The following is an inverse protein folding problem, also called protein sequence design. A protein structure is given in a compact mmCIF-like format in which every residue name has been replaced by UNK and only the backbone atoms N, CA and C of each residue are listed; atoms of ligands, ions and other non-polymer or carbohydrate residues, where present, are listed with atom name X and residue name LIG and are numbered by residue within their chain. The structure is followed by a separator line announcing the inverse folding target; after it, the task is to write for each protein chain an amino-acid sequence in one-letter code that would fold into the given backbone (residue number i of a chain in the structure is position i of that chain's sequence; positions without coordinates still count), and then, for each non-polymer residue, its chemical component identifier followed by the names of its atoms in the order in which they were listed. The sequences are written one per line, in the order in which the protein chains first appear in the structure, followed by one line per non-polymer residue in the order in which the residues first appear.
data_IF_194157769639
#
_entry.id   IF_194157769639
#
_cell.length_a   1.000
_cell.length_b   1.000
_cell.length_c   1.000
_cell.angle_alpha   90.00
_cell.angle_beta   90.00
_cell.angle_gamma   90.00
#
_symmetry.space_group_name_H-M   'P 1'
#
loop_
_entity.id
_entity.type
_entity.pdbx_description
1 polymer ?
#
# COMPACT_ATOMS: atom_id res chain seq x y z
N UNK A 1 -47.45 -20.01 -74.46
CA UNK A 1 -46.31 -20.24 -74.74
C UNK A 1 -45.60 -18.64 -73.88
N UNK A 2 -45.32 -18.75 -72.46
CA UNK A 2 -44.66 -17.79 -71.94
C UNK A 2 -43.12 -17.72 -71.44
N UNK A 3 -42.71 -17.89 -72.27
CA UNK A 3 -40.69 -18.14 -72.05
C UNK A 3 -40.81 -16.56 -71.22
N UNK A 4 -40.37 -16.25 -70.30
CA UNK A 4 -39.58 -15.38 -69.36
C UNK A 4 -39.62 -15.53 -67.81
N UNK A 5 -38.28 -16.37 -67.63
CA UNK A 5 -37.54 -16.26 -66.32
C UNK A 5 -37.14 -15.06 -66.17
N UNK A 6 -37.32 -13.95 -65.47
CA UNK A 6 -36.66 -13.31 -65.14
C UNK A 6 -36.17 -13.72 -63.36
N UNK A 7 -35.86 -15.06 -63.01
CA UNK A 7 -34.84 -14.60 -61.55
C UNK A 7 -33.66 -15.60 -61.79
N UNK A 8 -32.16 -15.28 -62.29
CA UNK A 8 -31.23 -15.50 -62.40
C UNK A 8 -30.25 -14.71 -61.73
N UNK A 9 -29.49 -15.34 -60.30
CA UNK A 9 -28.80 -14.45 -59.65
C UNK A 9 -29.41 -13.62 -58.40
N UNK A 10 -29.77 -14.65 -57.45
CA UNK A 10 -29.07 -14.09 -55.86
C UNK A 10 -29.65 -13.22 -55.23
N UNK A 11 -30.28 -11.85 -56.22
CA UNK A 11 -30.43 -10.54 -55.16
C UNK A 11 -31.74 -10.75 -53.88
N UNK A 12 -30.59 -11.39 -52.83
CA UNK A 12 -31.89 -11.70 -51.73
C UNK A 12 -31.17 -11.92 -50.78
N UNK A 13 -29.93 -11.85 -50.59
CA UNK A 13 -28.86 -12.15 -49.46
C UNK A 13 -28.35 -10.24 -49.05
N UNK A 14 -29.28 -10.27 -47.84
CA UNK A 14 -29.03 -8.71 -47.45
C UNK A 14 -27.13 -8.75 -47.21
N UNK A 15 -26.55 -7.90 -47.33
CA UNK A 15 -25.19 -7.46 -47.19
C UNK A 15 -25.14 -7.42 -45.76
N UNK A 16 -24.45 -7.96 -45.16
CA UNK A 16 -23.95 -7.70 -43.76
C UNK A 16 -23.07 -6.36 -43.31
N UNK A 17 -24.08 -5.69 -42.61
CA UNK A 17 -23.68 -3.91 -42.52
C UNK A 17 -21.68 -4.46 -42.78
N UNK A 18 -21.61 -3.17 -43.07
CA UNK A 18 -19.99 -2.36 -43.33
C UNK A 18 -19.37 -2.33 -42.34
N UNK A 19 -20.33 -1.78 -41.20
CA UNK A 19 -19.82 -1.26 -39.80
C UNK A 19 -18.74 -2.33 -38.83
N UNK A 20 -18.66 -3.64 -39.15
CA UNK A 20 -18.40 -4.88 -38.38
C UNK A 20 -17.68 -5.77 -39.25
N UNK A 21 -17.41 -5.93 -40.09
CA UNK A 21 -16.92 -6.83 -41.34
C UNK A 21 -15.64 -6.58 -41.56
N UNK A 22 -15.22 -4.99 -42.18
CA UNK A 22 -14.35 -4.84 -42.37
C UNK A 22 -12.97 -4.60 -41.31
N UNK A 23 -13.49 -4.47 -39.89
CA UNK A 23 -12.09 -3.91 -38.93
C UNK A 23 -11.49 -4.68 -38.97
N UNK A 24 -11.62 -6.45 -38.62
CA UNK A 24 -11.22 -7.29 -39.18
C UNK A 24 -9.97 -6.97 -39.84
N UNK A 25 -9.96 -7.20 -40.98
CA UNK A 25 -9.52 -6.52 -42.14
C UNK A 25 -8.74 -5.51 -42.20
N UNK A 26 -9.46 -4.03 -41.81
CA UNK A 26 -8.48 -2.90 -41.62
C UNK A 26 -7.44 -3.21 -40.36
N UNK A 27 -7.58 -3.88 -39.59
CA UNK A 27 -6.58 -4.07 -38.10
C UNK A 27 -5.64 -5.44 -38.73
N UNK A 28 -5.97 -5.95 -39.63
CA UNK A 28 -5.07 -7.34 -40.06
C UNK A 28 -4.03 -6.54 -41.30
N UNK A 29 -4.49 -5.40 -41.75
CA UNK A 29 -4.12 -4.75 -42.72
C UNK A 29 -2.73 -3.97 -41.69
N UNK A 30 -3.40 -3.32 -40.63
CA UNK A 30 -2.56 -2.13 -39.60
C UNK A 30 -1.60 -2.91 -39.17
N UNK A 31 -1.72 -3.68 -38.70
CA UNK A 31 -0.85 -4.98 -38.05
C UNK A 31 0.95 -4.90 -38.62
N UNK A 32 1.07 -4.87 -39.41
CA UNK A 32 2.81 -4.56 -41.05
C UNK A 32 2.91 -3.04 -41.18
N UNK A 33 2.36 -2.23 -39.98
CA UNK A 33 2.58 -0.70 -40.80
C UNK A 33 3.55 -0.38 -39.86
N UNK A 34 4.47 -1.30 -38.52
CA UNK A 34 5.58 -0.52 -38.12
C UNK A 34 6.76 -1.33 -39.07
N UNK A 35 7.50 0.04 -38.86
CA UNK A 35 8.54 0.01 -39.72
C UNK A 35 9.49 -1.31 -39.43
N UNK A 36 10.13 -2.28 -39.97
CA UNK A 36 10.84 -3.26 -39.64
C UNK A 36 12.12 -2.77 -39.85
N UNK A 37 12.95 -3.37 -38.46
CA UNK A 37 14.66 -2.81 -38.54
C UNK A 37 15.67 -3.50 -39.92
N UNK A 38 15.98 -2.33 -40.42
CA UNK A 38 16.68 -2.29 -41.77
C UNK A 38 17.27 -3.59 -42.00
N UNK A 39 18.04 -4.18 -40.86
CA UNK A 39 18.27 -5.59 -40.90
C UNK A 39 17.57 -6.61 -41.59
N UNK A 40 16.40 -7.23 -40.42
CA UNK A 40 15.70 -7.73 -41.35
C UNK A 40 14.40 -6.99 -42.18
N UNK A 41 14.42 -5.82 -42.83
CA UNK A 41 13.94 -5.84 -44.23
C UNK A 41 15.10 -5.93 -45.01
N UNK A 42 16.03 -6.17 -45.37
CA UNK A 42 17.48 -6.57 -46.15
C UNK A 42 17.30 -8.13 -45.80
N UNK A 43 16.76 -8.55 -45.25
CA UNK A 43 17.14 -10.14 -44.62
C UNK A 43 15.93 -10.72 -45.65
N UNK A 44 14.34 -10.21 -45.37
CA UNK A 44 13.43 -10.80 -46.34
C UNK A 44 13.54 -9.97 -47.42
N UNK A 45 14.01 -9.07 -47.73
CA UNK A 45 14.55 -8.72 -49.31
C UNK A 45 15.46 -9.43 -50.00
N UNK A 46 16.79 -10.03 -49.39
CA UNK A 46 17.68 -10.88 -49.86
C UNK A 46 16.75 -12.49 -50.24
N UNK A 47 15.72 -13.08 -48.93
CA UNK A 47 15.13 -14.45 -49.35
C UNK A 47 14.39 -14.51 -50.58
N UNK A 48 13.64 -13.55 -50.61
CA UNK A 48 12.97 -13.45 -52.07
C UNK A 48 13.96 -13.64 -53.53
N UNK A 49 15.38 -13.36 -53.56
CA UNK A 49 16.30 -13.07 -54.42
C UNK A 49 17.07 -14.24 -54.04
N UNK A 50 16.81 -15.48 -52.92
CA UNK A 50 17.78 -16.65 -53.37
C UNK A 50 17.46 -17.56 -54.70
N UNK A 51 18.52 -17.84 -55.06
CA UNK A 51 18.55 -18.53 -56.40
C UNK A 51 19.15 -19.95 -55.93
N UNK A 52 18.04 -20.97 -56.61
CA UNK A 52 18.18 -22.39 -56.38
C UNK A 52 16.40 -23.26 -55.68
N UNK A 53 16.06 -21.86 -55.01
CA UNK A 53 14.24 -22.84 -54.39
C UNK A 53 12.98 -22.29 -54.86
N UNK A 54 12.22 -22.89 -54.81
CA UNK A 54 10.99 -22.17 -55.56
C UNK A 54 10.31 -21.39 -54.91
N UNK A 55 9.36 -20.49 -55.71
CA UNK A 55 8.85 -19.11 -55.71
C UNK A 55 8.24 -19.01 -54.18
N UNK A 56 7.56 -20.45 -53.58
CA UNK A 56 6.78 -20.34 -52.69
C UNK A 56 7.58 -20.78 -51.20
N UNK A 57 8.77 -21.41 -51.38
CA UNK A 57 9.67 -21.54 -50.55
C UNK A 57 10.57 -20.14 -50.13
N UNK A 58 10.79 -19.20 -50.97
CA UNK A 58 11.19 -18.08 -50.79
C UNK A 58 10.47 -16.78 -50.43
N UNK A 59 9.01 -17.20 -50.39
CA UNK A 59 7.73 -16.38 -49.87
C UNK A 59 8.10 -16.92 -49.10
N UNK A 60 7.73 -18.23 -48.21
CA UNK A 60 7.98 -17.90 -46.78
C UNK A 60 9.05 -17.89 -45.77
N UNK A 61 10.54 -18.19 -46.59
CA UNK A 61 11.43 -17.95 -46.19
C UNK A 61 11.50 -16.01 -46.08
N UNK A 62 10.67 -15.26 -46.83
CA UNK A 62 10.87 -13.86 -46.48
C UNK A 62 9.97 -13.46 -45.44
N UNK A 63 8.86 -14.78 -45.17
CA UNK A 63 7.79 -14.45 -43.96
C UNK A 63 8.71 -15.04 -43.15
N UNK A 64 9.23 -15.58 -43.00
CA UNK A 64 9.79 -16.23 -41.54
C UNK A 64 11.44 -15.22 -41.23
N UNK A 65 11.85 -14.19 -42.19
CA UNK A 65 13.02 -13.49 -41.68
C UNK A 65 12.27 -12.35 -41.27
N UNK A 66 11.08 -11.90 -41.64
CA UNK A 66 10.21 -10.61 -41.05
C UNK A 66 9.76 -11.27 -39.46
N UNK A 67 9.98 -12.87 -39.12
CA UNK A 67 9.84 -13.28 -37.30
C UNK A 67 10.73 -13.53 -36.58
N UNK A 68 11.92 -13.62 -37.08
CA UNK A 68 13.27 -13.91 -36.72
C UNK A 68 13.72 -12.09 -36.03
N UNK A 69 14.18 -12.74 -34.60
CA UNK A 69 14.63 -11.70 -33.59
C UNK A 69 16.27 -11.72 -34.39
N UNK A 70 16.12 -10.28 -34.97
CA UNK A 70 17.69 -9.91 -35.46
C UNK A 70 18.83 -10.21 -34.54
N UNK A 71 18.94 -10.01 -33.16
CA UNK A 71 19.75 -10.37 -32.12
C UNK A 71 20.03 -11.87 -31.86
N UNK A 72 19.04 -12.97 -32.46
CA UNK A 72 19.34 -14.18 -32.22
C UNK A 72 18.28 -14.93 -33.13
N UNK A 73 19.61 -14.89 -34.18
CA UNK A 73 19.01 -15.76 -36.01
C UNK A 73 18.69 -17.02 -35.63
N UNK A 74 19.15 -17.72 -34.78
CA UNK A 74 18.99 -19.30 -34.70
C UNK A 74 18.10 -19.96 -33.10
N UNK A 75 17.62 -18.42 -32.80
CA UNK A 75 16.33 -18.47 -32.04
C UNK A 75 15.55 -19.62 -32.26
N UNK A 76 14.43 -20.40 -31.37
CA UNK A 76 13.09 -20.53 -32.01
C UNK A 76 12.45 -19.96 -32.59
N UNK A 77 11.62 -20.39 -33.91
CA UNK A 77 11.03 -19.32 -34.53
C UNK A 77 9.75 -19.41 -33.72
N UNK A 78 8.94 -18.49 -33.46
CA UNK A 78 7.34 -18.39 -32.63
C UNK A 78 6.42 -17.99 -33.45
N UNK A 79 6.49 -18.61 -34.49
CA UNK A 79 5.26 -17.97 -35.39
C UNK A 79 4.10 -19.07 -35.78
N UNK A 80 3.10 -18.39 -35.73
CA UNK A 80 1.71 -19.17 -35.92
C UNK A 80 1.44 -19.34 -37.68
N UNK A 81 0.87 -20.48 -37.81
CA UNK A 81 0.80 -20.61 -38.94
C UNK A 81 -0.33 -20.25 -39.82
N UNK A 82 -1.14 -19.38 -39.33
CA UNK A 82 -2.03 -18.41 -39.66
C UNK A 82 -1.17 -17.50 -40.07
N UNK A 83 -0.24 -17.07 -39.42
CA UNK A 83 0.84 -15.94 -39.46
C UNK A 83 1.42 -15.77 -40.77
N UNK A 84 2.24 -17.33 -40.94
CA UNK A 84 3.01 -17.46 -41.65
C UNK A 84 2.29 -17.41 -43.18
N UNK A 85 1.30 -17.98 -43.15
CA UNK A 85 0.28 -18.12 -44.49
C UNK A 85 -0.05 -17.26 -44.88
N UNK A 86 -0.65 -16.06 -44.07
CA UNK A 86 -0.99 -14.23 -44.22
C UNK A 86 0.24 -14.21 -44.74
N UNK A 87 1.27 -13.92 -44.11
CA UNK A 87 2.43 -13.32 -44.95
C UNK A 87 3.01 -13.32 -45.95
N UNK A 88 2.96 -14.93 -46.45
CA UNK A 88 3.72 -15.61 -47.35
C UNK A 88 2.69 -15.09 -48.59
N UNK A 89 1.00 -15.21 -48.06
CA UNK A 89 0.16 -15.28 -49.10
C UNK A 89 0.44 -16.33 -49.72
N UNK A 90 0.12 -17.87 -48.66
CA UNK A 90 0.00 -18.83 -49.36
C UNK A 90 -0.75 -19.81 -48.36
N UNK A 91 -1.81 -20.70 -48.99
CA UNK A 91 -2.83 -21.89 -48.68
C UNK A 91 -1.92 -22.84 -47.47
N UNK A 92 -2.66 -23.35 -46.18
CA UNK A 92 -1.88 -23.63 -45.62
C UNK A 92 -1.07 -25.05 -46.18
N UNK A 93 -1.77 -25.53 -47.39
CA UNK A 93 -1.32 -27.02 -48.09
C UNK A 93 -0.09 -26.17 -48.42
N UNK A 94 -0.29 -25.25 -49.22
CA UNK A 94 1.38 -24.77 -50.07
C UNK A 94 2.38 -24.44 -48.90
N UNK A 95 2.12 -24.24 -47.34
CA UNK A 95 2.85 -23.92 -46.47
C UNK A 95 3.75 -25.57 -45.94
N UNK A 96 3.19 -26.35 -46.00
CA UNK A 96 3.45 -27.45 -46.08
C UNK A 96 4.79 -27.87 -46.73
N UNK A 97 4.29 -27.87 -48.20
CA UNK A 97 5.50 -27.80 -49.03
C UNK A 97 6.26 -27.02 -49.20
N UNK A 98 6.32 -25.64 -48.96
CA UNK A 98 7.33 -24.51 -49.49
C UNK A 98 8.10 -24.82 -47.68
N UNK A 99 7.66 -25.87 -46.66
CA UNK A 99 7.98 -26.00 -45.87
C UNK A 99 9.27 -27.47 -45.55
N UNK A 100 8.73 -28.18 -46.29
CA UNK A 100 9.38 -29.56 -47.14
C UNK A 100 10.77 -28.87 -47.61
N UNK A 101 10.41 -28.19 -49.05
CA UNK A 101 11.55 -27.64 -49.88
C UNK A 101 12.30 -26.75 -48.90
N UNK A 102 12.19 -25.93 -48.48
CA UNK A 102 12.84 -25.18 -47.52
C UNK A 102 13.82 -26.25 -46.35
N UNK A 103 13.33 -27.26 -45.95
CA UNK A 103 14.65 -28.24 -45.29
C UNK A 103 14.87 -29.36 -46.11
N UNK A 104 14.36 -29.40 -47.58
CA UNK A 104 15.54 -30.39 -48.40
C UNK A 104 16.42 -28.98 -49.32
N UNK A 105 16.41 -28.29 -49.11
CA UNK A 105 17.37 -27.56 -49.38
C UNK A 105 18.36 -26.74 -48.23
N UNK A 106 17.97 -27.47 -46.91
CA UNK A 106 18.85 -27.11 -45.67
C UNK A 106 18.76 -25.88 -45.14
N UNK A 107 18.04 -25.27 -45.45
CA UNK A 107 17.52 -23.97 -45.08
C UNK A 107 16.88 -23.49 -43.54
N UNK A 108 16.18 -24.82 -43.28
CA UNK A 108 15.18 -24.61 -41.84
C UNK A 108 15.17 -25.75 -41.41
N UNK A 109 15.42 -25.68 -40.04
CA UNK A 109 15.27 -27.62 -39.62
C UNK A 109 14.42 -27.49 -38.63
N UNK A 110 13.55 -28.80 -38.44
CA UNK A 110 12.54 -29.03 -37.73
C UNK A 110 12.93 -29.69 -36.11
N UNK A 111 13.04 -29.04 -34.67
CA UNK A 111 13.67 -30.01 -34.00
C UNK A 111 12.78 -30.62 -33.82
N UNK A 112 12.65 -32.06 -33.22
CA UNK A 112 11.65 -33.18 -33.10
C UNK A 112 10.65 -32.81 -32.32
N UNK A 113 9.81 -33.22 -31.90
CA UNK A 113 8.59 -32.79 -30.99
C UNK A 113 9.04 -33.38 -29.53
N UNK A 114 9.32 -32.79 -28.50
CA UNK A 114 10.18 -33.15 -27.33
C UNK A 114 8.34 -33.46 -26.68
N UNK A 115 8.91 -34.71 -25.76
CA UNK A 115 7.44 -35.27 -25.02
C UNK A 115 7.92 -34.78 -23.07
N UNK A 116 7.02 -33.69 -22.88
CA UNK A 116 7.03 -33.67 -21.32
C UNK A 116 6.61 -34.71 -20.70
N UNK A 117 7.12 -35.69 -20.45
CA UNK A 117 6.95 -37.11 -19.37
C UNK A 117 6.40 -37.30 -18.33
N UNK A 118 5.74 -35.83 -17.85
CA UNK A 118 5.67 -35.53 -16.42
C UNK A 118 4.26 -35.18 -16.48
N UNK A 119 3.43 -34.91 -17.42
CA UNK A 119 2.31 -34.10 -17.46
C UNK A 119 2.08 -34.80 -19.12
N UNK A 120 2.34 -35.73 -19.82
CA UNK A 120 1.94 -36.59 -20.70
C UNK A 120 1.35 -35.95 -21.85
N UNK A 121 2.24 -34.56 -22.03
CA UNK A 121 1.60 -33.63 -23.03
C UNK A 121 3.30 -33.78 -24.05
N UNK A 122 2.45 -33.40 -25.49
CA UNK A 122 3.49 -33.23 -26.40
C UNK A 122 4.24 -32.08 -26.57
N UNK A 123 5.45 -31.58 -26.55
CA UNK A 123 5.44 -30.27 -26.75
C UNK A 123 5.36 -29.43 -27.78
N UNK A 124 6.01 -28.20 -28.24
CA UNK A 124 5.46 -27.78 -30.00
C UNK A 124 6.69 -27.94 -30.65
N UNK A 125 6.87 -28.63 -31.88
CA UNK A 125 8.28 -28.47 -32.55
C UNK A 125 8.14 -27.19 -33.40
N UNK A 126 9.34 -26.46 -32.92
CA UNK A 126 9.83 -25.34 -33.23
C UNK A 126 10.68 -25.22 -34.75
N UNK A 127 10.44 -24.52 -35.40
CA UNK A 127 11.22 -24.23 -36.76
C UNK A 127 12.67 -23.14 -35.75
N UNK A 128 13.87 -23.85 -36.51
CA UNK A 128 14.59 -23.22 -36.22
C UNK A 128 15.52 -22.77 -37.51
N UNK A 129 16.09 -21.82 -38.00
CA UNK A 129 17.08 -21.15 -39.28
C UNK A 129 18.47 -22.32 -39.28
N UNK A 130 18.59 -22.37 -40.67
CA UNK A 130 20.20 -23.33 -40.22
C UNK A 130 21.52 -21.93 -40.17
N UNK A 131 22.55 -22.12 -40.22
CA UNK A 131 23.89 -21.59 -40.81
C UNK A 131 23.80 -20.95 -41.55
N UNK A 132 23.07 -21.77 -42.78
CA UNK A 132 23.56 -21.45 -44.06
C UNK A 132 22.01 -20.25 -44.45
N UNK A 133 20.81 -20.68 -44.05
CA UNK A 133 20.01 -19.82 -44.31
C UNK A 133 20.53 -18.29 -43.22
N UNK A 134 21.21 -18.25 -42.02
CA UNK A 134 21.54 -17.33 -41.48
C UNK A 134 22.51 -16.36 -42.33
N UNK A 135 23.21 -16.82 -43.06
CA UNK A 135 24.38 -16.47 -43.69
C UNK A 135 23.58 -15.97 -44.97
N UNK A 136 23.00 -16.60 -45.43
CA UNK A 136 22.15 -15.96 -46.93
C UNK A 136 21.08 -14.88 -46.36
N UNK A 137 20.79 -14.83 -45.91
CA UNK A 137 19.96 -13.89 -45.50
C UNK A 137 20.72 -12.99 -44.63
N UNK A 138 22.05 -12.60 -44.42
CA UNK A 138 22.84 -11.70 -44.03
C UNK A 138 21.90 -11.43 -42.40
N UNK A 139 21.84 -12.37 -41.63
CA UNK A 139 21.99 -12.02 -40.19
C UNK A 139 22.57 -12.38 -39.23
N UNK A 140 23.87 -13.09 -40.03
CA UNK A 140 25.28 -13.35 -39.57
C UNK A 140 26.46 -12.64 -40.72
N UNK A 141 27.23 -12.45 -40.30
CA UNK A 141 28.47 -11.80 -41.46
C UNK A 141 28.77 -13.13 -41.82
N UNK A 142 29.08 -13.38 -42.88
CA UNK A 142 29.61 -14.60 -43.87
C UNK A 142 31.43 -14.50 -43.28
N UNK A 143 30.75 -15.95 -42.29
CA UNK A 143 32.01 -16.29 -41.76
C UNK A 143 33.35 -16.57 -43.35
N UNK A 144 34.51 -15.94 -43.86
CA UNK A 144 35.28 -16.42 -44.67
C UNK A 144 35.46 -17.91 -44.78
N UNK A 145 34.85 -18.81 -45.84
CA UNK A 145 35.46 -20.06 -45.73
C UNK A 145 36.89 -20.16 -45.60
N UNK A 146 37.22 -21.29 -44.77
CA UNK A 146 38.67 -21.62 -44.62
C UNK A 146 39.54 -21.89 -45.76
N UNK A 147 40.14 -21.16 -46.47
CA UNK A 147 41.24 -21.72 -47.74
C UNK A 147 41.71 -22.64 -46.72
N UNK A 148 41.06 -24.13 -47.67
CA UNK A 148 42.04 -25.01 -47.53
C UNK A 148 43.38 -24.55 -47.89
N UNK A 149 44.31 -24.78 -47.49
CA UNK A 149 45.45 -25.20 -48.00
C UNK A 149 45.50 -26.85 -48.01
N UNK A 150 45.75 -27.02 -49.58
CA UNK A 150 46.42 -28.77 -49.98
C UNK A 150 47.18 -29.05 -49.10
N UNK A 151 47.49 -30.12 -48.08
CA UNK A 151 48.51 -31.01 -48.19
C UNK A 151 49.64 -30.61 -47.69
N UNK A 152 50.27 -31.12 -46.60
CA UNK A 152 51.47 -31.58 -45.91
C UNK A 152 51.46 -32.14 -44.85
N UNK A 153 51.77 -33.79 -45.07
CA UNK A 153 51.60 -34.55 -43.75
C UNK A 153 52.60 -34.04 -42.17
N UNK A 154 51.95 -34.22 -41.36
CA UNK A 154 53.19 -34.79 -39.94
C UNK A 154 52.72 -35.13 -38.95
N UNK A 155 51.91 -36.26 -39.03
CA UNK A 155 51.69 -37.19 -37.76
C UNK A 155 52.32 -36.95 -35.95
N UNK A 156 51.51 -36.94 -35.37
CA UNK A 156 51.63 -36.67 -34.08
C UNK A 156 50.54 -37.11 -33.04
N UNK A 157 50.65 -38.24 -32.61
CA UNK A 157 49.33 -39.23 -31.44
C UNK A 157 50.22 -38.19 -30.69
N UNK A 158 49.47 -37.62 -29.07
CA UNK A 158 49.24 -37.98 -27.92
C UNK A 158 48.08 -37.18 -27.36
N UNK A 159 47.79 -37.80 -26.19
CA UNK A 159 46.34 -37.32 -24.76
C UNK A 159 46.87 -36.67 -24.25
N UNK A 160 45.65 -35.95 -23.44
CA UNK A 160 45.83 -35.49 -21.98
C UNK A 160 45.92 -34.44 -21.40
N UNK A 161 45.32 -33.18 -21.91
CA UNK A 161 44.64 -32.32 -20.49
C UNK A 161 43.36 -30.98 -20.52
N UNK A 162 42.72 -31.84 -20.48
CA UNK A 162 41.72 -30.52 -19.91
C UNK A 162 41.91 -29.56 -19.11
N UNK A 163 41.50 -28.45 -18.42
CA UNK A 163 40.00 -28.29 -19.13
C UNK A 163 39.65 -26.67 -19.37
N UNK A 164 38.50 -25.54 -19.55
CA UNK A 164 38.44 -24.41 -19.02
C UNK A 164 37.81 -24.33 -20.37
N UNK A 165 36.90 -23.96 -20.91
CA UNK A 165 36.04 -23.26 -21.62
C UNK A 165 34.98 -22.81 -20.91
N UNK A 166 35.12 -21.09 -20.56
CA UNK A 166 34.33 -20.59 -19.45
C UNK A 166 32.77 -20.57 -19.29
N UNK A 167 32.23 -21.57 -18.00
CA UNK A 167 30.98 -20.98 -17.77
C UNK A 167 30.71 -19.57 -17.66
N UNK A 168 30.24 -19.49 -18.96
CA UNK A 168 28.63 -18.52 -18.84
C UNK A 168 27.58 -18.71 -18.04
N UNK A 169 26.73 -17.92 -17.32
CA UNK A 169 25.96 -19.26 -17.37
C UNK A 169 24.88 -18.44 -18.27
N UNK A 170 24.69 -19.43 -18.82
CA UNK A 170 23.50 -19.67 -20.12
C UNK A 170 22.34 -20.23 -19.76
N UNK A 171 21.60 -19.31 -19.04
CA UNK A 171 19.56 -19.28 -18.29
C UNK A 171 19.42 -20.11 -19.77
N UNK A 172 19.02 -20.93 -19.61
CA UNK A 172 18.07 -21.66 -20.59
C UNK A 172 16.97 -21.86 -19.96
N UNK A 173 16.54 -20.84 -20.38
CA UNK A 173 14.87 -20.51 -20.41
C UNK A 173 14.26 -20.89 -22.20
N UNK A 174 15.09 -21.91 -22.85
CA UNK A 174 14.63 -21.99 -23.86
C UNK A 174 13.08 -22.90 -24.00
N UNK A 175 12.42 -23.37 -23.30
CA UNK A 175 11.02 -23.90 -23.05
C UNK A 175 9.93 -22.94 -22.87
N UNK A 176 10.00 -22.59 -23.77
CA UNK A 176 8.32 -20.94 -23.83
C UNK A 176 7.46 -22.19 -23.33
N UNK A 177 6.80 -21.77 -22.38
CA UNK A 177 5.72 -21.98 -21.93
C UNK A 177 4.23 -22.36 -23.17
N UNK A 178 4.01 -23.87 -22.80
CA UNK A 178 2.92 -24.56 -23.79
C UNK A 178 2.22 -23.61 -23.49
N UNK A 179 1.07 -23.18 -24.80
CA UNK A 179 0.25 -22.02 -24.95
C UNK A 179 -1.03 -22.74 -24.33
N UNK A 180 -1.37 -24.10 -23.54
CA UNK A 180 -2.32 -24.52 -22.40
C UNK A 180 -1.13 -23.96 -21.03
N UNK A 181 -0.20 -23.41 -20.70
CA UNK A 181 0.58 -22.53 -19.20
C UNK A 181 0.06 -20.83 -19.49
N UNK A 182 0.57 -20.73 -20.65
CA UNK A 182 0.18 -19.44 -21.22
C UNK A 182 -1.13 -18.63 -21.18
N UNK A 183 -2.18 -19.50 -20.80
CA UNK A 183 -4.08 -19.44 -20.36
C UNK A 183 -3.76 -20.54 -18.85
N UNK A 184 -3.25 -19.83 -18.01
CA UNK A 184 -4.23 -20.00 -16.49
C UNK A 184 -5.89 -19.76 -17.10
N UNK A 185 -6.58 -20.35 -17.44
CA UNK A 185 -7.88 -19.91 -18.20
C UNK A 185 -8.23 -18.63 -17.13
N UNK A 186 -8.50 -18.11 -18.07
CA UNK A 186 -9.53 -16.27 -17.68
C UNK A 186 -10.77 -16.74 -17.60
N UNK A 187 -11.11 -17.91 -17.71
CA UNK A 187 -12.50 -18.96 -17.76
C UNK A 187 -12.52 -19.74 -16.74
N UNK A 188 -11.25 -20.36 -16.39
CA UNK A 188 -11.19 -20.92 -14.63
C UNK A 188 -11.74 -19.39 -14.12
N UNK A 189 -13.04 -19.20 -13.52
CA UNK A 189 -13.69 -18.80 -12.80
C UNK A 189 -13.04 -18.96 -11.37
N UNK A 190 -11.61 -18.19 -11.32
CA UNK A 190 -10.27 -17.87 -10.01
C UNK A 190 -11.67 -17.75 -9.26
N UNK A 191 -12.10 -18.25 -7.89
CA UNK A 191 -13.21 -17.62 -7.63
C UNK A 191 -12.83 -16.38 -7.16
N UNK A 192 -13.26 -15.21 -7.79
CA UNK A 192 -12.92 -13.83 -7.52
C UNK A 192 -12.63 -14.00 -6.15
N UNK A 193 -11.39 -13.35 -5.34
CA UNK A 193 -10.97 -13.18 -4.49
C UNK A 193 -11.79 -12.08 -4.09
N UNK A 194 -12.15 -12.35 -2.50
CA UNK A 194 -12.59 -10.71 -2.42
C UNK A 194 -11.73 -10.34 -1.61
N UNK A 195 -11.63 -9.16 -2.16
CA UNK A 195 -10.81 -7.85 -1.48
C UNK A 195 -10.84 -7.65 -0.22
N UNK A 196 -9.96 -7.96 0.62
CA UNK A 196 -10.01 -7.56 2.15
C UNK A 196 -11.34 -6.37 2.66
N UNK A 197 -11.56 -6.33 3.40
CA UNK A 197 -12.78 -5.14 3.33
C UNK A 197 -12.02 -3.89 3.50
N UNK A 198 -11.21 -4.12 4.17
CA UNK A 198 -9.80 -2.84 4.24
C UNK A 198 -9.44 -1.76 3.61
N UNK A 199 -9.75 -2.88 2.17
CA UNK A 199 -8.99 -2.54 0.87
C UNK A 199 -10.05 -1.97 -0.37
N UNK A 200 -11.34 -2.85 0.00
CA UNK A 200 -12.62 -1.96 -0.76
C UNK A 200 -12.55 -1.02 -1.32
N UNK A 201 -12.24 -0.07 -0.13
CA UNK A 201 -12.59 1.71 -0.08
C UNK A 201 -11.87 1.96 -1.01
N UNK A 202 -10.65 1.39 -1.71
CA UNK A 202 -9.39 1.70 -2.86
C UNK A 202 -10.66 2.01 -4.37
N UNK A 203 -11.75 0.86 -4.49
CA UNK A 203 -12.89 0.84 -5.38
C UNK A 203 -13.44 2.12 -5.86
N UNK A 204 -13.56 2.54 -4.66
CA UNK A 204 -14.36 4.20 -5.08
C UNK A 204 -13.06 5.20 -5.70
N UNK A 205 -12.18 4.66 -5.99
CA UNK A 205 -10.68 5.51 -6.34
C UNK A 205 -9.85 4.72 -7.48
N UNK A 206 -11.01 3.96 -8.21
CA UNK A 206 -11.02 3.73 -9.74
C UNK A 206 -9.93 2.17 -9.53
N UNK A 207 -9.53 1.78 -8.63
CA UNK A 207 -8.58 0.59 -8.38
C UNK A 207 -9.66 -0.33 -8.53
N UNK A 208 -8.93 -1.55 -9.91
CA UNK A 208 -10.01 -2.77 -9.83
C UNK A 208 -9.16 -3.64 -9.04
N UNK A 209 -10.08 -4.65 -9.30
CA UNK A 209 -9.76 -6.18 -7.66
C UNK A 209 -8.22 -6.89 -8.58
N UNK A 210 -7.80 -6.57 -9.42
CA UNK A 210 -6.57 -7.40 -10.64
C UNK A 210 -5.44 -6.21 -9.29
N UNK A 211 -5.68 -4.99 -9.71
CA UNK A 211 -4.37 -4.11 -9.23
C UNK A 211 -4.09 -4.40 -7.79
N UNK A 212 -5.60 -4.39 -7.01
CA UNK A 212 -5.25 -4.33 -5.59
C UNK A 212 -4.70 -5.77 -5.35
N UNK A 213 -4.76 -6.78 -5.78
CA UNK A 213 -3.93 -7.91 -6.04
C UNK A 213 -2.55 -7.67 -5.99
N UNK A 214 -2.53 -7.17 -7.69
CA UNK A 214 -1.28 -6.69 -7.40
C UNK A 214 -0.45 -5.77 -6.89
N UNK A 215 -1.11 -5.03 -6.04
CA UNK A 215 0.01 -4.11 -5.57
C UNK A 215 0.14 -4.31 -3.80
N UNK A 216 -0.73 -5.91 -3.86
CA UNK A 216 -0.76 -6.31 -2.09
C UNK A 216 0.51 -7.17 -2.11
N UNK A 217 0.81 -7.94 -3.74
CA UNK A 217 1.73 -8.63 -3.85
C UNK A 217 3.17 -7.51 -3.70
N UNK A 218 3.34 -6.82 -4.20
CA UNK A 218 4.25 -6.04 -4.34
C UNK A 218 4.50 -5.13 -2.99
N UNK A 219 3.66 -4.71 -1.87
CA UNK A 219 3.40 -4.67 -0.55
C UNK A 219 4.37 -5.58 -0.18
N UNK A 220 3.68 -7.00 0.11
CA UNK A 220 4.60 -7.78 0.35
C UNK A 220 5.94 -7.97 0.27
N UNK A 221 6.34 -7.76 -1.10
CA UNK A 221 7.54 -8.08 -1.79
C UNK A 221 8.82 -7.04 -1.13
N UNK A 222 7.61 -5.88 -0.52
CA UNK A 222 8.50 -4.91 0.04
C UNK A 222 8.63 -5.12 1.92
N UNK A 223 8.02 -5.86 1.82
CA UNK A 223 7.99 -6.39 3.95
C UNK A 223 7.33 -5.56 4.11
N UNK A 224 5.21 -5.07 3.65
CA UNK A 224 4.47 -4.41 4.21
C UNK A 224 3.60 -4.82 3.93
N UNK A 225 2.73 -4.34 4.82
CA UNK A 225 1.00 -4.67 4.08
C UNK A 225 0.43 -3.68 3.95
N UNK A 226 -0.61 -3.67 2.97
CA UNK A 226 -1.34 -2.68 1.92
C UNK A 226 -1.96 -1.76 2.70
N UNK A 227 -2.83 -3.00 3.65
CA UNK A 227 -3.86 -2.48 4.26
C UNK A 227 -3.24 -0.84 5.32
N UNK A 228 -2.32 -1.36 5.97
CA UNK A 228 -1.66 -0.33 7.18
C UNK A 228 -1.01 0.90 6.52
N UNK A 229 -0.30 1.02 4.55
CA UNK A 229 0.00 1.89 4.12
C UNK A 229 -1.45 2.66 4.03
N UNK A 230 -2.92 2.13 3.25
CA UNK A 230 -3.78 2.86 2.92
C UNK A 230 -4.43 3.50 4.05
N UNK A 231 -4.48 2.69 5.31
CA UNK A 231 -5.02 3.19 6.39
C UNK A 231 -4.55 4.64 6.71
N UNK A 232 -3.11 4.59 6.85
CA UNK A 232 -2.47 5.84 7.25
C UNK A 232 -2.54 6.84 5.93
N UNK A 233 -2.11 6.58 4.93
CA UNK A 233 -2.36 7.42 3.50
C UNK A 233 -3.54 8.17 3.13
N UNK A 234 -4.72 7.57 3.34
CA UNK A 234 -5.92 7.18 3.01
C UNK A 234 -6.42 8.73 2.14
N UNK A 235 -6.36 9.68 3.74
CA UNK A 235 -6.36 11.25 2.92
C UNK A 235 -5.42 11.72 1.52
N UNK A 236 -4.40 11.74 2.14
CA UNK A 236 -3.45 12.09 0.90
C UNK A 236 -3.91 10.82 -0.46
N UNK A 237 -4.33 9.95 -0.42
CA UNK A 237 -4.80 9.13 -1.72
C UNK A 237 -6.00 9.69 -2.09
N UNK A 238 -7.21 9.89 -1.28
CA UNK A 238 -8.31 10.51 -1.74
C UNK A 238 -7.97 11.65 -2.08
N UNK A 239 -6.96 12.87 -2.20
CA UNK A 239 -6.72 13.98 -2.57
C UNK A 239 -5.23 14.42 -3.79
N UNK A 240 -5.15 13.10 -4.06
CA UNK A 240 -4.44 12.83 -4.76
C UNK A 240 -4.62 12.60 -6.27
N UNK A 241 -4.41 13.17 -7.45
CA UNK A 241 -5.06 13.27 -9.07
C UNK A 241 -4.47 11.98 -9.45
N UNK A 242 -3.33 11.35 -9.12
CA UNK A 242 -3.02 9.62 -9.74
C UNK A 242 -2.72 9.12 -8.54
N UNK A 243 -4.21 8.72 -8.11
CA UNK A 243 -3.95 7.74 -7.02
C UNK A 243 -3.00 6.19 -6.97
N UNK A 244 -3.22 5.68 -8.19
CA UNK A 244 -2.91 4.74 -8.52
C UNK A 244 -1.01 4.99 -8.50
N UNK A 245 -0.73 6.33 -9.28
CA UNK A 245 1.29 6.11 -8.99
C UNK A 245 1.72 6.33 -7.91
N UNK A 246 0.52 7.45 -6.98
CA UNK A 246 0.97 7.78 -5.85
C UNK A 246 1.33 6.37 -4.98
N UNK A 247 -0.04 5.96 -5.07
CA UNK A 247 0.38 4.22 -3.72
C UNK A 247 1.28 3.41 -4.36
N UNK A 248 2.05 3.61 -5.78
CA UNK A 248 2.62 2.81 -6.03
C UNK A 248 4.04 3.27 -5.56
N UNK A 249 4.60 4.84 -5.67
CA UNK A 249 5.32 5.55 -5.29
C UNK A 249 6.08 5.03 -3.38
N UNK A 250 4.98 5.34 -3.04
CA UNK A 250 4.62 5.28 -1.03
C UNK A 250 5.48 3.53 -0.98
N UNK A 251 5.23 2.49 -2.11
CA UNK A 251 5.29 1.18 -1.52
C UNK A 251 6.69 1.10 -2.20
N UNK A 252 7.52 1.74 -2.45
CA UNK A 252 8.83 1.64 -2.92
C UNK A 252 9.61 2.58 -1.75
N UNK A 253 8.92 3.58 -1.51
CA UNK A 253 9.54 4.06 0.02
C UNK A 253 9.94 3.15 1.23
N UNK A 254 11.05 3.70 1.82
CA UNK A 254 11.54 2.98 3.25
C UNK A 254 10.20 3.28 4.23
N UNK A 255 9.23 3.88 3.91
CA UNK A 255 9.11 4.47 5.40
C UNK A 255 7.87 2.98 6.30
N UNK A 256 8.02 2.64 6.81
CA UNK A 256 7.07 1.54 7.89
C UNK A 256 5.87 2.32 8.47
N UNK A 257 5.04 2.14 7.64
CA UNK A 257 3.61 2.55 8.20
C UNK A 257 3.18 1.62 8.80
N UNK A 258 3.33 0.24 9.31
CA UNK A 258 2.67 -0.50 10.40
C UNK A 258 3.03 0.23 11.63
N UNK A 259 4.21 1.18 12.37
CA UNK A 259 4.49 1.47 13.39
C UNK A 259 4.01 2.73 13.00
N UNK A 260 3.65 3.46 12.25
CA UNK A 260 2.98 4.40 12.62
C UNK A 260 1.18 4.65 13.02
N UNK A 261 0.64 3.36 12.08
CA UNK A 261 -0.63 3.13 12.65
C UNK A 261 -0.83 2.30 14.01
N UNK A 262 0.05 1.58 14.44
CA UNK A 262 0.29 1.32 16.07
C UNK A 262 0.36 2.30 16.66
N UNK A 263 0.83 3.37 16.90
CA UNK A 263 1.63 4.74 17.37
C UNK A 263 0.04 5.23 17.90
N UNK A 264 -1.10 5.33 16.07
CA UNK A 264 -1.72 5.94 16.37
C UNK A 264 -3.09 5.34 17.06
N UNK A 265 -3.11 3.92 17.06
CA UNK A 265 -4.37 3.06 17.32
C UNK A 265 -4.06 2.94 18.73
N UNK A 266 -2.56 2.98 19.38
CA UNK A 266 -2.52 3.22 21.13
C UNK A 266 -3.31 4.68 21.39
N UNK A 267 -2.77 5.62 20.80
CA UNK A 267 -3.23 7.02 21.49
C UNK A 267 -4.91 7.25 21.63
N UNK A 268 -5.31 6.99 20.65
CA UNK A 268 -6.61 6.66 20.53
C UNK A 268 -6.98 5.84 21.64
N UNK A 269 -6.55 4.22 21.85
CA UNK A 269 -7.40 3.24 23.07
C UNK A 269 -7.00 3.96 24.18
N UNK A 270 -5.73 4.62 24.75
CA UNK A 270 -5.61 5.58 25.97
C UNK A 270 -6.37 6.88 26.33
N UNK A 271 -6.85 7.56 24.58
CA UNK A 271 -7.89 8.39 25.07
C UNK A 271 -9.43 7.97 25.59
N UNK A 272 -9.85 6.98 24.53
CA UNK A 272 -10.91 6.14 24.78
C UNK A 272 -11.05 5.57 26.24
N UNK A 273 -9.64 5.08 26.70
CA UNK A 273 -9.51 4.69 28.16
C UNK A 273 -9.93 5.23 29.17
N UNK A 274 -9.01 6.56 28.79
CA UNK A 274 -9.13 7.99 30.16
C UNK A 274 -10.54 8.23 29.66
N UNK A 275 -10.95 8.49 28.78
CA UNK A 275 -12.70 9.38 28.57
C UNK A 275 -13.38 7.77 29.37
N UNK A 276 -13.39 7.26 29.38
CA UNK A 276 -14.40 5.75 30.02
C UNK A 276 -13.56 6.01 31.13
N UNK A 277 -12.94 5.97 31.72
CA UNK A 277 -12.73 6.20 33.51
C UNK A 277 -13.02 7.56 33.99
N UNK A 278 -13.00 8.30 32.86
CA UNK A 278 -13.72 9.93 34.01
C UNK A 278 -14.82 9.93 33.97
N UNK A 279 -15.79 9.10 32.92
CA UNK A 279 -17.32 8.73 33.23
C UNK A 279 -17.43 8.08 34.10
N UNK A 280 -16.78 6.99 33.94
CA UNK A 280 -17.31 5.94 35.49
C UNK A 280 -17.08 6.64 36.53
N UNK A 281 -15.82 7.34 37.05
CA UNK A 281 -15.75 8.41 38.18
C UNK A 281 -16.56 9.05 38.59
N UNK A 282 -17.20 9.90 37.37
CA UNK A 282 -18.36 10.87 37.51
C UNK A 282 -19.28 10.39 37.74
N UNK A 283 -20.26 9.26 37.03
CA UNK A 283 -20.87 8.26 37.73
C UNK A 283 -20.83 7.94 38.64
N UNK A 284 -20.23 7.51 39.78
CA UNK A 284 -19.40 6.60 41.08
C UNK A 284 -19.76 8.11 41.78
N UNK A 285 -19.38 9.24 41.27
CA UNK A 285 -19.05 10.79 41.94
C UNK A 285 -20.92 11.06 42.57
N UNK A 286 -21.66 10.81 41.18
CA UNK A 286 -23.28 11.33 41.07
C UNK A 286 -23.94 10.16 42.26
N UNK A 287 -23.37 8.59 41.83
CA UNK A 287 -24.42 8.41 43.08
C UNK A 287 -23.59 8.01 44.56
N UNK A 288 -22.74 8.47 44.73
CA UNK A 288 -22.47 9.27 45.73
C UNK A 288 -22.76 10.47 46.21
N UNK A 289 -23.75 11.15 45.68
CA UNK A 289 -23.88 12.43 45.99
C UNK A 289 -24.78 12.72 47.54
N UNK A 290 -24.39 13.73 48.00
CA UNK A 290 -24.78 13.79 49.45
C UNK A 290 -24.23 12.60 50.35
N UNK A 291 -23.35 11.92 49.99
CA UNK A 291 -23.11 11.17 51.08
C UNK A 291 -21.56 11.50 51.62
N UNK A 292 -21.35 11.00 52.97
CA UNK A 292 -20.28 11.79 53.61
C UNK A 292 -19.48 9.83 53.91
N UNK A 293 -17.80 10.34 53.40
CA UNK A 293 -17.41 9.13 53.53
C UNK A 293 -16.23 9.83 54.47
N UNK A 294 -15.52 8.38 55.34
CA UNK A 294 -14.56 8.66 55.90
C UNK A 294 -13.63 7.27 55.43
N UNK A 295 -12.17 7.96 55.64
CA UNK A 295 -10.88 6.92 55.71
C UNK A 295 -10.89 6.20 56.46
N UNK A 296 -10.20 5.04 56.18
CA UNK A 296 -10.12 3.58 57.65
C UNK A 296 -9.56 3.82 58.59
N UNK A 297 -8.37 4.99 58.59
CA UNK A 297 -7.81 5.94 59.48
C UNK A 297 -8.63 7.14 60.44
N UNK A 298 -9.84 7.35 59.98
CA UNK A 298 -10.98 7.93 60.42
C UNK A 298 -10.02 9.45 60.99
N UNK A 299 -9.19 10.10 59.60
CA UNK A 299 -8.71 11.50 59.77
C UNK A 299 -9.13 12.12 59.19
N UNK A 300 -9.33 11.73 57.93
CA UNK A 300 -10.22 12.54 56.99
C UNK A 300 -11.68 11.82 56.91
N UNK A 301 -12.49 12.92 56.74
CA UNK A 301 -13.54 13.14 56.37
C UNK A 301 -13.76 13.89 54.83
N UNK A 302 -14.83 12.82 54.00
CA UNK A 302 -14.82 13.46 52.63
C UNK A 302 -16.33 13.47 52.51
N UNK A 303 -17.12 14.74 52.18
CA UNK A 303 -18.16 14.82 52.13
C UNK A 303 -18.53 15.51 50.02
N UNK A 304 -19.34 14.58 49.66
CA UNK A 304 -20.08 14.88 48.20
C UNK A 304 -21.16 15.57 48.36
N UNK A 305 -21.35 16.94 47.49
CA UNK A 305 -22.16 17.98 47.25
C UNK A 305 -23.85 16.83 46.98
N UNK A 306 -24.63 17.39 47.60
CA UNK A 306 -25.83 16.90 46.38
C UNK A 306 -26.17 16.99 45.09
N UNK A 307 -25.28 18.05 44.63
CA UNK A 307 -24.91 17.62 43.25
C UNK A 307 -24.16 16.72 42.60
N UNK A 308 -23.07 15.85 43.26
CA UNK A 308 -22.18 15.20 43.14
C UNK A 308 -21.07 15.37 42.02
N UNK A 309 -20.87 16.94 42.17
CA UNK A 309 -19.73 17.90 41.19
C UNK A 309 -18.63 18.53 42.24
N UNK A 310 -18.61 18.53 43.35
CA UNK A 310 -17.66 19.50 44.61
C UNK A 310 -17.85 18.59 45.86
N UNK A 311 -16.22 17.75 46.16
CA UNK A 311 -16.30 17.66 47.13
C UNK A 311 -15.53 18.18 48.05
N UNK A 312 -15.83 17.96 49.51
CA UNK A 312 -15.14 18.91 51.01
C UNK A 312 -14.54 17.85 51.37
N UNK A 313 -13.33 18.08 51.85
CA UNK A 313 -12.39 17.18 52.36
C UNK A 313 -12.10 18.31 53.90
N UNK A 314 -12.34 17.03 54.80
CA UNK A 314 -12.04 18.18 56.16
C UNK A 314 -11.32 16.83 56.86
N UNK A 315 -10.02 17.35 57.53
CA UNK A 315 -9.28 17.27 58.38
C UNK A 315 -9.49 17.12 59.59
N UNK A 316 -9.47 16.34 60.51
CA UNK A 316 -9.63 15.98 62.22
C UNK A 316 -8.67 16.65 62.52
N UNK A 317 -7.33 16.71 62.22
CA UNK A 317 -6.26 17.13 62.65
C UNK A 317 -5.56 18.64 62.20
N UNK A 318 -6.42 19.03 61.61
CA UNK A 318 -5.87 21.02 61.28
C UNK A 318 -7.26 21.31 61.44
N UNK A 319 -8.55 20.50 61.39
CA UNK A 319 -9.78 21.22 61.52
C UNK A 319 -10.57 22.16 60.25
N UNK A 320 -9.85 22.25 59.50
CA UNK A 320 -9.98 22.53 58.31
C UNK A 320 -10.46 22.01 56.94
N UNK A 321 -11.77 22.49 56.14
CA UNK A 321 -12.33 22.60 55.09
C UNK A 321 -11.49 22.87 54.20
N UNK A 322 -11.26 21.47 52.79
CA UNK A 322 -10.92 21.83 51.70
C UNK A 322 -11.66 21.44 50.68
N UNK A 323 -11.78 22.03 49.18
CA UNK A 323 -12.28 21.96 48.23
C UNK A 323 -11.58 20.70 47.36
N UNK A 324 -11.81 19.44 46.84
CA UNK A 324 -10.88 19.22 46.53
C UNK A 324 -11.17 19.24 44.43
N UNK A 325 -9.97 19.97 43.69
CA UNK A 325 -10.17 19.20 42.24
C UNK A 325 -10.27 18.36 41.48
N UNK A 326 -10.41 18.10 40.23
CA UNK A 326 -10.12 16.70 39.39
C UNK A 326 -10.41 15.73 40.56
N UNK A 327 -11.03 15.61 41.61
CA UNK A 327 -10.90 14.51 42.89
C UNK A 327 -11.97 13.10 42.48
N UNK A 328 -12.91 12.90 40.99
CA UNK A 328 -13.28 12.19 40.67
C UNK A 328 -13.03 10.82 40.86
N UNK A 329 -11.97 11.05 39.59
CA UNK A 329 -10.91 9.65 39.14
C UNK A 329 -10.66 8.95 40.55
N UNK A 330 -9.70 10.11 41.58
CA UNK A 330 -9.19 9.59 42.67
C UNK A 330 -9.84 8.39 43.72
N UNK A 331 -10.96 9.31 43.74
CA UNK A 331 -12.69 9.02 44.72
C UNK A 331 -12.87 7.87 44.21
N UNK A 332 -13.24 7.66 43.07
CA UNK A 332 -13.85 6.34 42.41
C UNK A 332 -12.87 5.38 42.64
N UNK A 333 -11.56 5.20 42.45
CA UNK A 333 -10.46 4.14 42.88
C UNK A 333 -10.21 3.86 44.57
N UNK A 334 -9.98 5.28 45.23
CA UNK A 334 -10.25 4.98 46.56
C UNK A 334 -11.29 4.30 47.34
N UNK A 335 -12.73 4.63 46.83
CA UNK A 335 -13.77 3.66 47.26
C UNK A 335 -13.55 2.35 46.84
N UNK A 336 -13.49 1.96 45.34
CA UNK A 336 -13.29 0.82 45.14
C UNK A 336 -12.34 -0.17 45.31
N UNK A 337 -11.19 0.59 46.46
CA UNK A 337 -9.80 -0.11 46.76
C UNK A 337 -10.46 0.01 48.36
N UNK A 338 -11.34 0.04 48.56
CA UNK A 338 -11.90 0.19 50.30
C UNK A 338 -11.10 1.05 50.96
N UNK A 339 -10.86 2.10 50.70
CA UNK A 339 -10.07 2.79 51.51
C UNK A 339 -11.29 4.06 51.57
N UNK A 340 -12.05 3.81 51.26
CA UNK A 340 -12.96 4.79 51.81
C UNK A 340 -14.76 3.95 52.70
N UNK A 341 -14.74 4.40 53.45
CA UNK A 341 -15.85 3.78 53.96
C UNK A 341 -17.23 4.79 54.20
N UNK A 342 -18.41 4.30 53.73
CA UNK A 342 -19.60 5.20 53.78
C UNK A 342 -19.45 5.29 55.20
N UNK A 343 -19.43 6.71 55.70
CA UNK A 343 -20.02 7.12 57.17
C UNK A 343 -21.59 6.84 57.26
N UNK A 344 -21.89 5.69 57.93
CA UNK A 344 -23.00 5.50 58.52
C UNK A 344 -23.58 6.58 59.62
N UNK A 345 -24.64 7.34 58.86
CA UNK A 345 -24.99 8.66 59.82
C UNK A 345 -25.56 8.08 61.15
N UNK A 346 -24.49 8.52 62.47
CA UNK A 346 -24.83 8.34 63.99
C UNK A 346 -25.65 9.56 63.49
N UNK A 347 -26.90 9.18 63.80
CA UNK A 347 -28.06 10.30 64.10
C UNK A 347 -27.50 11.46 64.56
N UNK A 348 -28.00 12.57 63.95
CA UNK A 348 -27.64 13.82 64.32
C UNK A 348 -28.24 14.32 66.12
N UNK A 349 -28.84 13.06 66.40
CA UNK A 349 -29.47 13.32 68.24
C UNK A 349 -28.24 14.01 68.78
N UNK A 350 -27.01 13.08 68.76
CA UNK A 350 -26.00 12.68 69.59
C UNK A 350 -25.09 14.46 69.49
N UNK A 351 -24.77 14.65 68.66
CA UNK A 351 -23.63 15.86 68.59
C UNK A 351 -24.28 16.87 69.22
N UNK A 352 -25.60 17.12 68.94
CA UNK A 352 -26.36 18.63 69.74
C UNK A 352 -26.50 18.56 70.95
N UNK A 353 -25.67 17.74 72.10
CA UNK A 353 -25.40 17.94 73.06
C UNK A 353 -24.21 18.28 73.76
N UNK A 354 -23.53 17.83 72.69
CA UNK A 354 -22.05 18.49 72.99
C UNK A 354 -21.26 19.51 73.07
N UNK A 355 -22.00 20.35 72.67
CA UNK A 355 -21.76 22.24 72.11
C UNK A 355 -22.80 22.73 73.42
N UNK A 356 -23.70 22.06 74.38
CA UNK A 356 -24.21 22.74 75.19
C UNK A 356 -23.87 22.89 76.68
N UNK A 357 -22.10 23.25 76.94
CA UNK A 357 -21.15 23.55 77.40
C UNK A 357 -20.59 24.46 76.69
N UNK A 358 -21.12 25.46 76.58
CA UNK A 358 -19.71 26.95 77.23
C UNK A 358 -20.69 27.40 77.66
N UNK A 359 -19.27 27.79 79.14
CA UNK A 359 -19.18 28.51 80.05
C UNK A 359 -20.05 30.26 79.86
N UNK A 360 -21.23 30.77 80.36
CA UNK A 360 -21.37 32.34 80.07
C UNK A 360 -20.20 33.05 80.34
N UNK A 361 -20.04 33.43 78.75
CA UNK A 361 -18.88 35.11 78.69
C UNK A 361 -19.25 36.25 79.44
N UNK A 362 -19.26 36.75 80.31
CA UNK A 362 -18.86 37.49 81.34
C UNK A 362 -19.17 38.87 80.06
N UNK A 363 -20.63 39.76 80.27
CA UNK A 363 -20.46 40.49 79.28
C UNK A 363 -19.71 41.53 79.46
N UNK A 364 -18.80 42.29 78.52
CA UNK A 364 -17.45 43.49 78.32
C UNK A 364 -18.58 44.52 78.53
N UNK A 365 -17.96 45.30 80.00
CA UNK A 365 -18.47 46.47 79.74
C UNK A 365 -18.15 47.72 79.66
N UNK A 366 -18.75 48.88 79.20
CA UNK A 366 -18.38 49.58 78.65
C UNK A 366 -16.78 50.60 78.86
N UNK A 367 -16.67 50.13 80.45
CA UNK A 367 -15.33 50.28 80.89
C UNK A 367 -13.94 49.34 79.48
N UNK A 368 -14.12 48.51 79.83
CA UNK A 368 -13.02 47.88 78.76
C UNK A 368 -13.56 48.30 77.48
N UNK A 369 -14.10 48.75 76.92
CA UNK A 369 -14.20 49.18 75.60
C UNK A 369 -13.33 50.82 75.22
N UNK A 370 -13.78 51.53 76.45
CA UNK A 370 -12.50 52.31 76.93
C UNK A 370 -11.13 52.20 77.46
N UNK A 371 -10.78 51.24 77.87
CA UNK A 371 -9.60 50.60 78.34
C UNK A 371 -8.80 50.48 76.97
N UNK A 372 -9.04 49.49 75.78
CA UNK A 372 -8.86 49.24 74.53
C UNK A 372 -8.70 50.41 74.14
N UNK A 373 -9.45 50.86 73.58
CA UNK A 373 -9.21 52.64 72.98
C UNK A 373 -8.30 53.42 73.16
N UNK A 374 -7.74 53.58 74.18
CA UNK A 374 -6.83 54.04 75.10
C UNK A 374 -5.23 53.67 74.74
N UNK A 375 -5.46 52.63 74.27
CA UNK A 375 -4.13 51.82 74.05
C UNK A 375 -3.96 52.49 72.42
N UNK A 376 -4.90 52.60 71.52
CA UNK A 376 -4.73 52.49 70.52
C UNK A 376 -4.13 53.65 70.05
N UNK A 377 -4.44 54.99 70.71
CA UNK A 377 -3.97 56.39 70.33
C UNK A 377 -2.41 56.33 70.78
N UNK A 378 -2.17 55.07 71.44
CA UNK A 378 -0.79 55.36 72.36
C UNK A 378 0.23 55.17 70.84
N UNK A 379 -0.01 53.92 69.85
CA UNK A 379 0.53 53.51 68.68
C UNK A 379 0.57 54.11 67.66
N UNK A 380 0.24 55.67 67.39
CA UNK A 380 0.17 55.74 66.04
C UNK A 380 1.37 57.67 66.36
N UNK A 381 2.22 57.24 65.26
CA UNK A 381 3.23 58.88 64.85
C UNK A 381 2.53 58.56 63.79
N UNK A 382 1.94 59.99 63.75
CA UNK A 382 2.15 60.36 62.36
C UNK A 382 2.81 61.20 61.21
N UNK A 383 1.89 61.02 59.84
CA UNK A 383 2.78 62.15 58.86
C UNK A 383 1.94 61.79 57.92
N UNK A 384 1.16 63.09 57.44
CA UNK A 384 0.63 64.19 56.84
C UNK A 384 1.64 63.74 55.51
N UNK A 385 0.91 64.21 54.65
CA UNK A 385 0.92 64.26 53.25
C UNK A 385 1.39 63.94 51.97
N UNK A 386 0.31 63.64 50.88
CA UNK A 386 0.73 63.13 49.55
C UNK A 386 -0.23 63.40 48.91
N UNK A 387 -1.14 64.17 48.32
CA UNK A 387 -2.03 63.94 47.58
C UNK A 387 -2.04 63.51 45.52
N UNK A 388 -3.37 63.31 45.58
CA UNK A 388 -3.67 62.90 44.04
C UNK A 388 -4.20 61.67 43.76
N UNK A 389 -4.98 61.41 43.30
CA UNK A 389 -4.72 60.15 42.17
C UNK A 389 -4.93 59.96 40.80
N UNK A 390 -5.08 59.09 39.84
CA UNK A 390 -6.56 58.44 40.31
C UNK A 390 -6.67 56.89 39.65
N UNK A 391 -7.75 55.69 40.44
CA UNK A 391 -8.44 55.03 39.84
C UNK A 391 -7.65 53.90 38.30
N UNK A 392 -7.60 52.61 38.78
CA UNK A 392 -8.37 51.53 37.96
C UNK A 392 -7.96 50.00 38.77
N UNK A 393 -9.46 49.90 39.34
CA UNK A 393 -9.74 48.31 38.57
C UNK A 393 -8.65 47.02 38.30
N UNK A 394 -9.08 46.68 39.81
CA UNK A 394 -9.12 44.58 39.11
C UNK A 394 -8.31 43.88 38.36
N UNK A 395 -7.65 43.36 39.73
CA UNK A 395 -6.52 42.64 39.78
C UNK A 395 -6.84 40.86 40.10
N UNK A 396 -7.75 40.66 38.83
CA UNK A 396 -7.45 38.86 39.21
C UNK A 396 -6.02 38.16 39.07
N UNK A 397 -5.55 37.42 40.03
CA UNK A 397 -4.66 36.95 39.55
C UNK A 397 -4.48 34.94 39.89
N UNK A 398 -4.38 34.98 38.70
CA UNK A 398 -4.37 33.34 38.57
C UNK A 398 -2.79 32.66 38.49
N UNK A 399 -2.56 31.98 39.18
CA UNK A 399 -1.15 30.84 39.56
C UNK A 399 -1.79 29.59 38.88
N UNK A 400 -1.47 29.15 37.96
CA UNK A 400 -1.57 28.09 37.30
C UNK A 400 -0.04 27.46 36.93
N UNK A 401 0.37 26.11 37.19
CA UNK A 401 1.39 25.40 36.21
C UNK A 401 2.82 26.09 35.88
N UNK A 402 3.52 25.03 36.46
CA UNK A 402 5.10 25.12 36.41
C UNK A 402 4.42 23.23 35.34
N UNK A 403 4.78 23.00 34.12
CA UNK A 403 6.43 22.80 33.43
C UNK A 403 6.17 22.39 32.09
N UNK A 404 7.17 22.05 31.40
CA UNK A 404 8.46 22.23 31.65
C UNK A 404 9.25 22.81 30.17
N UNK A 405 10.29 22.75 30.43
CA UNK A 405 12.06 23.17 29.89
C UNK A 405 11.86 22.33 28.21
N UNK A 406 11.92 23.04 27.00
CA UNK A 406 12.96 22.28 25.83
C UNK A 406 13.59 23.78 25.41
N UNK A 407 15.21 23.33 25.90
CA UNK A 407 16.18 23.85 24.97
C UNK A 407 16.39 23.61 23.71
N UNK A 408 16.39 24.80 22.36
CA UNK A 408 17.58 25.52 22.18
C UNK A 408 18.65 24.23 21.55
N UNK A 409 18.67 24.68 20.41
CA UNK A 409 19.31 25.67 19.13
C UNK A 409 19.85 24.74 18.23
N UNK A 410 19.76 25.24 16.68
CA UNK A 410 20.70 25.94 15.94
C UNK A 410 19.72 25.57 14.11
N UNK A 411 19.49 26.49 13.70
CA UNK A 411 20.05 27.68 12.89
C UNK A 411 21.68 27.27 12.10
N UNK A 412 21.62 27.25 11.00
CA UNK A 412 22.57 28.03 10.14
C UNK A 412 21.70 28.04 8.44
N UNK A 413 21.25 28.61 7.93
CA UNK A 413 21.75 30.11 7.09
C UNK A 413 21.93 29.23 5.57
N UNK A 414 21.02 29.35 4.33
CA UNK A 414 21.20 30.80 3.89
C UNK A 414 21.65 30.50 2.50
N UNK A 415 21.58 31.18 1.41
CA UNK A 415 20.61 30.78 0.47
C UNK A 415 21.35 30.71 -1.19
N UNK A 416 20.10 30.21 -2.14
CA UNK A 416 20.01 30.81 -3.35
C UNK A 416 18.64 30.65 -3.78
#
# INVERSE_FOLDING_TARGET
MSIAQHFVAGEGSTHPSPAHSDQAALSAFQCDTTNLPWVIFRAAFRANHIDGISQRARALLSALARTVDADRPFASIFARRELLTGRALQSMRTLYRALHDLETAGLVERRPQNRYVEAGLFGRAYLHLTQQAAELLGLVEERPAPVVPATADAGGSDEGKGPDQANGPCATVAHGAIYKDLYPASLQKRQPGQVPADLQRLRSLGFSDFLIFKLMRQARDAGKRLSDVVEVTWQHLKAAKRPICYLGALLRNPVDFSHQLRQRSQASAEAEARRQRAVEAQAVAKQSAGKVFEDVDRKLRYSVDASGEHLSVYSHEEGIERQATNWQAGFATALAGGRLREAVPVGLATVAMSFARTEPRVPVTPATRAHIAGIWDVLKPGRKDLKAGPKNEGGRVRLESLQPHLETTRVIASPV
#
